data_IF_696826830264
#
_entry.id   IF_696826830264
#
_cell.length_a   1.000
_cell.length_b   1.000
_cell.length_c   1.000
_cell.angle_alpha   90.00
_cell.angle_beta   90.00
_cell.angle_gamma   90.00
#
_symmetry.space_group_name_H-M   'P 1'
#
loop_
_entity.id
_entity.type
_entity.pdbx_description
1 polymer ?
#
# COMPACT_ATOMS: atom_id res chain seq x y z
N UNK A 1 -4.38 13.05 -0.99
CA UNK A 1 -4.10 12.75 0.52
C UNK A 1 -3.34 11.69 0.35
N UNK A 2 -2.46 11.87 1.45
CA UNK A 2 -1.15 11.23 1.46
C UNK A 2 -1.25 9.53 1.84
N UNK A 3 -0.57 8.65 0.45
CA UNK A 3 -0.77 7.44 0.66
C UNK A 3 0.35 7.09 2.12
N UNK A 4 1.09 7.55 2.71
CA UNK A 4 1.36 7.40 4.08
C UNK A 4 0.74 7.01 4.66
N UNK A 5 -0.71 7.93 5.01
CA UNK A 5 -1.94 7.85 5.49
C UNK A 5 -2.60 6.70 5.65
N UNK A 6 -2.89 6.28 4.31
CA UNK A 6 -3.60 5.23 3.56
C UNK A 6 -2.82 4.05 4.48
N UNK A 7 -1.50 3.97 4.48
CA UNK A 7 -0.55 2.77 4.80
C UNK A 7 -0.66 3.05 6.31
N UNK A 8 -0.40 3.87 7.17
CA UNK A 8 -0.54 4.16 8.34
C UNK A 8 -1.88 3.36 8.94
N UNK A 9 -2.97 3.43 8.28
CA UNK A 9 -4.75 3.25 8.57
C UNK A 9 -4.86 1.77 8.26
N UNK A 10 -3.86 1.18 7.87
CA UNK A 10 -4.22 -0.54 7.48
C UNK A 10 -3.34 -1.09 8.58
N UNK A 11 -4.01 -2.33 8.59
CA UNK A 11 -3.59 -3.38 10.02
C UNK A 11 -2.30 -4.14 9.19
N UNK A 12 -2.06 -5.17 10.09
CA UNK A 12 -0.83 -5.78 9.86
C UNK A 12 -0.76 -6.22 8.51
N UNK A 13 -1.60 -7.18 8.80
CA UNK A 13 -2.05 -8.19 7.34
C UNK A 13 -2.10 -7.43 5.98
N UNK A 14 -3.38 -6.31 6.05
CA UNK A 14 -3.63 -5.46 5.24
C UNK A 14 -2.37 -5.04 4.72
N UNK A 15 -1.55 -4.29 5.32
CA UNK A 15 -0.24 -3.97 4.79
C UNK A 15 0.94 -5.59 4.04
N UNK A 16 0.97 -6.28 4.74
CA UNK A 16 1.30 -6.98 3.95
C UNK A 16 0.66 -7.61 2.90
N UNK A 17 -0.51 -7.55 2.40
CA UNK A 17 -0.94 -7.89 1.06
C UNK A 17 -0.71 -6.39 -0.04
N UNK A 18 -0.95 -5.47 1.02
CA UNK A 18 -0.50 -4.38 0.01
C UNK A 18 1.02 -4.39 -0.53
N UNK A 19 1.75 -5.07 0.54
CA UNK A 19 3.23 -5.22 0.14
C UNK A 19 3.23 -6.09 -1.66
N UNK A 20 2.69 -6.98 -0.85
CA UNK A 20 2.53 -8.48 -2.16
C UNK A 20 2.16 -7.92 -3.47
N UNK A 21 1.13 -7.05 -3.19
CA UNK A 21 0.36 -6.74 -4.60
C UNK A 21 1.33 -5.38 -5.19
N UNK A 22 1.91 -5.05 -4.66
CA UNK A 22 2.95 -4.18 -5.23
C UNK A 22 4.26 -4.89 -5.29
N UNK A 23 4.76 -5.77 -5.23
CA UNK A 23 5.69 -6.76 -5.37
C UNK A 23 5.20 -7.45 -6.78
N UNK A 24 3.86 -7.91 -6.86
CA UNK A 24 3.49 -8.34 -7.58
C UNK A 24 3.47 -7.52 -8.95
N UNK A 25 2.62 -6.38 -8.84
CA UNK A 25 2.18 -5.61 -10.07
C UNK A 25 3.19 -4.89 -10.62
N UNK A 26 4.17 -4.45 -9.55
CA UNK A 26 5.32 -3.96 -10.23
C UNK A 26 6.82 -4.57 -10.14
N UNK A 27 6.85 -5.49 -9.89
CA UNK A 27 7.63 -6.39 -9.70
C UNK A 27 8.99 -5.84 -8.81
N UNK A 28 8.85 -5.04 -7.56
CA UNK A 28 9.22 -4.91 -6.83
C UNK A 28 9.58 -5.54 -6.01
N UNK A 29 11.05 -5.94 -5.93
CA UNK A 29 11.54 -7.16 -5.34
C UNK A 29 12.00 -7.20 -3.59
N UNK A 30 12.25 -5.87 -3.02
CA UNK A 30 12.52 -5.85 -1.50
C UNK A 30 11.07 -5.10 -1.18
N UNK A 31 10.41 -5.90 -0.28
CA UNK A 31 9.07 -5.02 0.52
C UNK A 31 9.43 -3.99 1.32
N UNK A 32 11.17 -4.38 1.98
CA UNK A 32 11.63 -3.12 3.11
C UNK A 32 12.10 -2.09 2.66
N UNK A 33 12.48 -2.12 1.00
CA UNK A 33 13.02 -0.81 0.49
C UNK A 33 11.78 0.02 0.12
N UNK A 34 10.77 -0.74 -0.38
CA UNK A 34 9.79 0.20 -0.93
C UNK A 34 8.75 0.31 0.03
N UNK A 35 8.49 -0.01 1.17
CA UNK A 35 8.46 0.38 2.77
C UNK A 35 9.49 2.08 2.81
N UNK A 36 10.51 1.67 2.92
CA UNK A 36 11.58 2.62 3.22
C UNK A 36 11.47 3.82 2.36
N UNK A 37 11.23 3.38 1.29
CA UNK A 37 11.58 4.65 0.34
C UNK A 37 10.52 5.26 -0.14
N UNK A 38 9.00 4.68 -0.76
CA UNK A 38 8.28 5.11 -1.45
C UNK A 38 7.24 5.42 -0.12
N UNK A 39 7.30 5.19 0.86
CA UNK A 39 5.84 5.26 2.14
C UNK A 39 6.86 6.00 3.06
N UNK A 40 7.78 5.70 3.25
CA UNK A 40 8.41 6.82 4.58
C UNK A 40 9.29 7.82 3.94
N UNK A 41 9.93 7.52 2.69
CA UNK A 41 10.64 8.50 1.97
C UNK A 41 9.25 9.72 1.20
N UNK A 42 8.26 8.77 0.82
CA UNK A 42 7.83 9.58 -0.26
C UNK A 42 8.46 9.34 -1.74
N UNK A 43 9.63 9.11 -1.65
CA UNK A 43 9.73 9.10 -3.27
C UNK A 43 8.99 7.62 -3.87
N UNK A 44 7.72 8.13 -4.45
CA UNK A 44 6.95 7.61 -5.24
C UNK A 44 6.67 8.08 -6.64
N UNK A 45 7.10 6.96 -8.12
CA UNK A 45 6.91 8.36 -8.77
C UNK A 45 5.20 8.51 -9.32
N UNK A 46 5.12 9.17 -9.63
CA UNK A 46 3.79 10.23 -10.18
C UNK A 46 2.78 8.69 -10.96
N UNK A 47 3.38 8.47 -11.87
CA UNK A 47 2.87 6.79 -12.50
C UNK A 47 2.46 6.00 -11.90
N UNK A 48 2.65 5.77 -10.84
CA UNK A 48 2.44 4.60 -9.51
C UNK A 48 1.62 5.03 -8.54
N UNK A 49 1.86 6.92 -8.24
CA UNK A 49 1.22 6.86 -7.03
C UNK A 49 -0.75 6.87 -7.27
N UNK A 50 -1.14 7.04 -8.30
CA UNK A 50 -2.86 6.56 -8.52
C UNK A 50 -3.04 5.32 -8.46
N UNK A 51 -2.05 4.53 -8.87
CA UNK A 51 -2.74 3.35 -8.61
C UNK A 51 -2.66 2.74 -7.28
N UNK A 52 -1.34 3.03 -6.68
CA UNK A 52 -1.25 2.55 -5.34
C UNK A 52 -2.46 3.34 -4.54
N UNK A 53 -2.78 4.67 -4.83
CA UNK A 53 -3.63 5.06 -3.78
C UNK A 53 -5.04 4.47 -4.24
N UNK A 54 -5.22 3.76 -5.31
CA UNK A 54 -6.71 2.99 -5.52
C UNK A 54 -6.50 1.73 -5.39
N UNK A 55 -5.23 1.06 -5.10
CA UNK A 55 -4.96 0.09 -5.05
C UNK A 55 -5.20 -0.33 -2.88
N UNK A 56 -4.45 0.93 -2.49
CA UNK A 56 -4.61 0.87 -1.15
C UNK A 56 -6.09 1.59 -0.26
N UNK A 57 -6.81 2.31 -1.22
CA UNK A 57 -8.09 2.13 -0.55
C UNK A 57 -8.84 1.00 -0.72
N UNK A 58 -8.81 0.19 -2.18
CA UNK A 58 -9.53 -0.61 -2.15
C UNK A 58 -9.22 -2.27 -0.85
N UNK A 59 -8.00 -1.92 -0.72
CA UNK A 59 -7.50 -3.13 0.38
C UNK A 59 -8.12 -2.51 1.77
N UNK A 60 -7.78 -1.15 2.11
CA UNK A 60 -8.66 -0.53 3.54
C UNK A 60 -10.43 -0.92 3.10
N UNK A 61 -10.64 -1.06 1.91
CA UNK A 61 -12.39 -1.25 2.18
C UNK A 61 -12.20 -2.66 2.45
N UNK A 62 -11.92 -3.85 1.50
CA UNK A 62 -11.82 -4.95 2.16
C UNK A 62 -11.64 -5.35 3.70
N UNK A 63 -10.49 -4.63 4.56
CA UNK A 63 -10.42 -4.73 5.68
C UNK A 63 -11.34 -4.24 6.59
N UNK A 64 -12.12 -3.04 6.16
CA UNK A 64 -13.48 -3.04 6.44
C UNK A 64 -14.53 -3.41 6.72
N UNK A 65 -15.09 -4.01 5.57
CA UNK A 65 -15.88 -5.40 4.73
C UNK A 65 -15.44 -6.58 5.66
N UNK A 66 -14.26 -6.79 6.24
CA UNK A 66 -14.07 -8.37 6.80
C UNK A 66 -14.15 -7.90 7.94
N UNK A 67 -13.87 -6.71 8.93
CA UNK A 67 -14.26 -6.43 10.53
C UNK A 67 -15.92 -6.47 10.64
N UNK A 68 -16.44 -6.21 9.84
CA UNK A 68 -18.20 -6.15 9.73
C UNK A 68 -18.72 -7.62 9.98
N UNK A 69 -18.14 -8.66 9.80
CA UNK A 69 -18.75 -9.76 9.99
C UNK A 69 -18.17 -10.88 11.10
#
# INVERSE_FOLDING_TARGET
ENIRRLFKSMDHDTKEEALACLKNEYGLQDRKLVKKEWIKAGRIPEGYQEGIVAMFQNLLRKQHVKKVC
#
